data_IF_851628107990
#
_entry.id   IF_851628107990
#
_cell.length_a   1.000
_cell.length_b   1.000
_cell.length_c   1.000
_cell.angle_alpha   90.00
_cell.angle_beta   90.00
_cell.angle_gamma   90.00
#
_symmetry.space_group_name_H-M   'P 1'
#
loop_
_entity.id
_entity.type
_entity.pdbx_description
1 polymer ?
#
# COMPACT_ATOMS: atom_id res chain seq x y z
N UNK A 1 3.48 21.33 -18.81
CA UNK A 1 4.10 19.94 -18.13
C UNK A 1 3.01 18.94 -17.59
N UNK A 2 3.29 17.85 -18.14
CA UNK A 2 2.29 16.71 -17.43
C UNK A 2 2.73 16.06 -16.57
N UNK A 3 2.11 16.51 -15.14
CA UNK A 3 2.41 16.09 -14.17
C UNK A 3 2.07 14.53 -13.79
N UNK A 4 1.75 13.74 -14.76
CA UNK A 4 1.21 12.57 -15.16
C UNK A 4 1.92 11.48 -14.69
N UNK A 5 1.66 10.49 -13.69
CA UNK A 5 2.84 9.34 -12.91
C UNK A 5 1.94 7.93 -13.44
N UNK A 6 0.84 7.85 -13.68
CA UNK A 6 0.65 6.65 -14.31
C UNK A 6 -0.98 6.88 -14.63
N UNK A 7 -1.29 6.22 -16.02
CA UNK A 7 -2.65 6.54 -16.17
C UNK A 7 -3.38 4.87 -17.00
N UNK A 8 -4.11 4.65 -15.83
CA UNK A 8 -5.17 3.57 -16.61
C UNK A 8 -6.31 3.45 -16.60
N UNK A 9 -5.87 2.95 -17.60
CA UNK A 9 -7.41 3.07 -19.37
C UNK A 9 -8.28 2.22 -18.55
N UNK A 10 -9.89 2.78 -18.95
CA UNK A 10 -10.90 1.51 -18.29
C UNK A 10 -10.37 0.22 -18.99
N UNK A 11 -11.16 -0.75 -18.60
CA UNK A 11 -11.17 -2.14 -18.38
C UNK A 11 -12.12 -2.99 -17.59
N UNK A 12 -12.32 -4.60 -18.10
CA UNK A 12 -12.96 -4.96 -17.45
C UNK A 12 -12.39 -6.42 -16.99
N UNK A 13 -12.29 -7.41 -15.48
CA UNK A 13 -11.67 -7.99 -15.47
C UNK A 13 -12.85 -8.90 -14.51
N UNK A 14 -13.04 -10.06 -14.99
CA UNK A 14 -13.70 -10.91 -14.34
C UNK A 14 -15.04 -10.55 -14.54
N UNK A 15 -15.47 -9.47 -15.16
CA UNK A 15 -16.93 -9.11 -15.13
C UNK A 15 -16.82 -7.72 -14.51
N UNK A 16 -16.17 -7.26 -13.42
CA UNK A 16 -15.93 -5.96 -13.03
C UNK A 16 -15.21 -4.97 -13.81
N UNK A 17 -16.06 -4.21 -14.21
CA UNK A 17 -15.34 -2.80 -14.54
C UNK A 17 -14.52 -1.85 -13.32
N UNK A 18 -13.38 -1.47 -14.29
CA UNK A 18 -12.33 -0.96 -13.46
C UNK A 18 -12.41 0.35 -14.01
N UNK A 19 -12.91 1.67 -13.89
CA UNK A 19 -12.94 3.12 -14.55
C UNK A 19 -11.53 3.61 -14.80
N UNK A 20 -11.23 4.55 -16.08
CA UNK A 20 -10.05 5.11 -16.14
C UNK A 20 -9.53 6.07 -14.73
N UNK A 21 -8.32 6.14 -14.83
CA UNK A 21 -8.20 7.28 -14.03
C UNK A 21 -6.52 7.26 -13.92
N UNK A 22 -6.31 8.66 -13.70
CA UNK A 22 -4.72 9.66 -13.85
C UNK A 22 -4.38 9.70 -12.31
N UNK A 23 -3.33 9.04 -12.06
CA UNK A 23 -2.57 9.08 -10.78
C UNK A 23 -1.44 10.34 -11.09
N UNK A 24 -1.28 11.65 -9.95
CA UNK A 24 -0.39 12.81 -10.64
C UNK A 24 0.45 13.02 -9.48
N UNK A 25 1.56 13.60 -9.56
CA UNK A 25 2.00 13.35 -8.88
C UNK A 25 1.58 14.68 -7.50
N UNK A 26 2.06 13.78 -6.43
CA UNK A 26 1.60 14.38 -4.85
C UNK A 26 0.09 13.94 -4.93
N UNK A 27 -0.50 13.25 -5.59
CA UNK A 27 -1.72 13.05 -5.10
C UNK A 27 -1.79 10.71 -4.60
N UNK A 28 -2.83 10.74 -4.37
CA UNK A 28 -3.03 8.93 -3.86
C UNK A 28 -4.57 8.93 -5.01
N UNK A 29 -4.24 7.66 -5.48
CA UNK A 29 -5.69 7.33 -5.82
C UNK A 29 -6.11 5.77 -5.09
N UNK A 30 -6.85 6.11 -4.27
CA UNK A 30 -7.56 5.20 -2.99
C UNK A 30 -8.78 4.24 -4.48
N UNK A 31 -8.43 3.07 -4.40
CA UNK A 31 -9.78 2.28 -4.81
C UNK A 31 -10.19 1.44 -3.57
N UNK A 32 -11.18 1.32 -3.54
CA UNK A 32 -12.14 1.02 -2.60
C UNK A 32 -12.82 -0.81 -3.79
N UNK A 33 -12.25 -1.42 -3.11
CA UNK A 33 -12.91 -2.82 -3.21
C UNK A 33 -14.15 -3.64 -2.67
N UNK A 34 -14.50 -3.83 -3.03
CA UNK A 34 -15.77 -4.92 -2.12
C UNK A 34 -15.54 -6.19 -1.42
N UNK A 35 -15.53 -6.50 -0.71
CA UNK A 35 -15.07 -7.55 -0.09
C UNK A 35 -15.60 -9.05 -0.76
N UNK A 36 -16.68 -8.86 -1.22
CA UNK A 36 -17.56 -10.28 -2.08
C UNK A 36 -18.51 -9.76 -3.18
N UNK A 37 -18.78 -10.88 -3.79
CA UNK A 37 -19.55 -10.66 -5.35
C UNK A 37 -20.91 -11.23 -4.69
N UNK A 38 -21.26 -10.84 -5.60
CA UNK A 38 -23.42 -10.77 -5.73
C UNK A 38 -23.64 -12.14 -5.12
N UNK A 39 -22.34 -12.93 -5.44
CA UNK A 39 -22.76 -14.49 -4.68
C UNK A 39 -22.33 -14.94 -3.12
N UNK A 40 -22.03 -14.20 -2.78
CA UNK A 40 -21.31 -13.73 -1.18
C UNK A 40 -20.31 -14.32 -1.36
N UNK A 41 -19.09 -14.90 -2.66
CA UNK A 41 -18.16 -15.17 -2.63
C UNK A 41 -17.12 -14.26 -2.37
N UNK A 42 -16.03 -14.73 -2.02
CA UNK A 42 -14.77 -13.32 -1.18
C UNK A 42 -14.09 -13.06 -3.07
N UNK A 43 -14.36 -11.46 -2.86
CA UNK A 43 -13.92 -10.65 -3.97
C UNK A 43 -12.61 -10.49 -3.27
N UNK A 44 -12.44 -9.10 -2.30
CA UNK A 44 -11.56 -8.27 -1.74
C UNK A 44 -10.37 -8.46 -2.26
N UNK A 45 -9.27 -8.94 -1.39
CA UNK A 45 -8.01 -9.48 -1.80
C UNK A 45 -7.62 -10.20 -2.65
N UNK A 46 -8.44 -10.96 -3.28
CA UNK A 46 -8.16 -11.34 -4.41
C UNK A 46 -8.12 -10.25 -5.89
N UNK A 47 -9.11 -9.81 -6.18
CA UNK A 47 -8.98 -8.61 -7.00
C UNK A 47 -7.82 -7.42 -6.68
N UNK A 48 -7.86 -7.68 -5.53
CA UNK A 48 -6.76 -6.66 -5.43
C UNK A 48 -5.07 -7.24 -6.11
N UNK A 49 -5.02 -8.20 -5.51
CA UNK A 49 -3.50 -8.63 -6.43
C UNK A 49 -3.96 -8.92 -7.65
N UNK A 50 -4.85 -9.36 -8.27
CA UNK A 50 -5.03 -8.86 -9.82
C UNK A 50 -4.63 -7.51 -10.40
N UNK A 51 -5.29 -7.00 -9.34
CA UNK A 51 -5.36 -5.33 -9.53
C UNK A 51 -3.54 -4.84 -9.58
N UNK A 52 -2.81 -5.14 -8.72
CA UNK A 52 -1.72 -4.66 -8.46
C UNK A 52 -0.87 -5.98 -9.66
N UNK A 53 -1.06 -6.99 -9.82
CA UNK A 53 0.00 -7.27 -11.13
C UNK A 53 -0.37 -6.49 -12.47
N UNK A 54 -1.48 -6.02 -12.68
CA UNK A 54 -1.99 -5.38 -13.79
C UNK A 54 -1.34 -4.19 -13.87
N UNK A 55 -1.13 -3.68 -12.48
CA UNK A 55 -0.69 -2.40 -12.49
C UNK A 55 1.00 -1.97 -12.95
N UNK A 56 1.35 -3.00 -12.24
CA UNK A 56 3.06 -3.49 -12.31
C UNK A 56 3.09 -4.18 -13.74
N UNK A 57 2.21 -4.63 -14.91
CA UNK A 57 2.90 -4.87 -16.10
C UNK A 57 2.73 -3.61 -16.94
N UNK A 58 1.65 -3.25 -16.46
CA UNK A 58 1.61 -1.49 -16.94
C UNK A 58 2.98 -0.64 -17.10
N UNK A 59 3.07 -0.33 -15.93
CA UNK A 59 4.26 0.04 -15.45
C UNK A 59 5.70 -0.81 -14.42
N UNK A 60 6.14 -0.92 -15.27
CA UNK A 60 7.37 -1.88 -14.36
C UNK A 60 7.99 -1.54 -13.08
N UNK A 61 7.97 -0.46 -12.81
CA UNK A 61 8.87 1.10 -12.17
C UNK A 61 7.26 1.38 -10.87
N UNK A 62 6.61 0.34 -10.56
CA UNK A 62 5.57 0.48 -9.84
C UNK A 62 5.23 -0.18 -8.30
N UNK A 63 6.63 -0.34 -7.50
CA UNK A 63 7.15 -1.18 -6.55
C UNK A 63 5.63 -1.70 -5.65
N UNK A 64 5.18 -2.67 -5.26
CA UNK A 64 4.27 -3.21 -4.17
C UNK A 64 4.55 -3.37 -2.86
N UNK A 65 4.24 -2.15 -2.07
CA UNK A 65 4.55 -2.43 -0.64
C UNK A 65 3.85 -3.75 0.08
N UNK A 66 4.46 -4.73 -0.42
CA UNK A 66 3.94 -6.35 -0.08
C UNK A 66 4.35 -6.15 1.34
N UNK A 67 3.47 -7.12 2.54
CA UNK A 67 3.62 -7.41 3.41
C UNK A 67 4.87 -8.82 3.13
N UNK A 68 6.13 -8.23 4.30
CA UNK A 68 6.66 -8.90 4.18
C UNK A 68 6.64 -10.51 5.24
N UNK A 69 6.98 -11.56 4.24
CA UNK A 69 6.50 -12.85 5.08
C UNK A 69 8.12 -13.60 4.93
N UNK A 70 7.91 -13.80 6.00
CA UNK A 70 9.27 -14.71 6.99
C UNK A 70 10.08 -16.05 6.24
N UNK A 71 11.06 -16.24 6.48
CA UNK A 71 10.91 -17.47 5.84
C UNK A 71 11.88 -18.12 7.08
N UNK A 72 11.54 -19.27 7.66
CA UNK A 72 11.44 -19.75 9.00
C UNK A 72 13.01 -20.28 9.04
N UNK A 73 13.84 -20.92 8.35
CA UNK A 73 14.90 -21.31 8.71
C UNK A 73 15.97 -20.95 8.84
N UNK A 74 16.23 -19.39 7.81
CA UNK A 74 17.25 -18.80 7.82
C UNK A 74 16.89 -17.92 8.70
N UNK A 75 16.12 -17.38 9.60
CA UNK A 75 16.00 -16.46 10.53
C UNK A 75 15.74 -16.89 11.73
N UNK A 76 15.44 -17.85 11.94
CA UNK A 76 15.73 -18.88 13.33
C UNK A 76 17.63 -18.15 13.95
N UNK A 77 18.25 -18.84 12.80
CA UNK A 77 19.80 -18.65 12.97
C UNK A 77 20.30 -16.74 13.69
N UNK A 78 19.59 -16.00 12.59
CA UNK A 78 20.32 -14.51 12.64
C UNK A 78 18.30 -13.82 12.38
N UNK A 79 17.73 -13.62 13.44
CA UNK A 79 16.42 -13.30 13.64
C UNK A 79 16.69 -11.83 13.03
N UNK A 80 15.54 -11.42 11.77
CA UNK A 80 15.70 -10.17 11.09
C UNK A 80 14.68 -8.87 12.15
N UNK A 81 16.45 -8.38 12.43
CA UNK A 81 15.86 -6.72 12.90
C UNK A 81 15.51 -5.54 12.15
N UNK A 82 14.63 -4.81 12.84
CA UNK A 82 14.16 -3.67 11.66
C UNK A 82 15.20 -2.71 11.26
N UNK A 83 17.13 -2.79 11.96
CA UNK A 83 17.97 -2.18 11.26
C UNK A 83 18.76 -3.17 10.38
N UNK A 84 17.82 -4.70 10.34
CA UNK A 84 18.74 -5.59 9.16
C UNK A 84 17.88 -5.50 8.15
N UNK A 85 16.63 -5.61 8.44
CA UNK A 85 15.44 -5.03 7.28
C UNK A 85 15.56 -3.77 6.75
N UNK A 86 16.25 -2.68 6.91
CA UNK A 86 16.39 -1.25 6.56
C UNK A 86 17.43 -1.65 5.64
N UNK A 87 18.53 -1.80 6.48
CA UNK A 87 20.08 -1.52 5.60
C UNK A 87 20.47 -2.58 4.77
N UNK A 88 20.18 -3.94 5.51
CA UNK A 88 20.29 -4.87 4.42
C UNK A 88 19.79 -5.47 3.24
N UNK A 89 18.41 -5.54 3.69
CA UNK A 89 17.42 -5.96 2.92
C UNK A 89 17.09 -4.49 1.73
N UNK A 90 16.32 -3.79 2.30
CA UNK A 90 16.04 -2.70 2.03
C UNK A 90 17.45 -1.89 1.52
N UNK A 91 18.35 -2.03 1.27
CA UNK A 91 19.35 -1.00 0.90
C UNK A 91 19.38 0.44 1.46
N UNK A 92 18.51 1.02 2.78
CA UNK A 92 18.73 2.54 3.37
C UNK A 92 19.44 2.76 3.69
N UNK A 93 20.14 3.78 4.15
CA UNK A 93 21.14 4.20 4.86
C UNK A 93 21.16 4.48 6.15
N UNK A 94 21.53 4.32 7.32
CA UNK A 94 22.02 4.36 8.43
C UNK A 94 20.99 5.69 9.05
N UNK A 95 21.11 6.61 8.39
CA UNK A 95 20.36 7.70 9.06
C UNK A 95 19.11 7.81 8.83
N UNK A 96 19.13 7.69 7.19
CA UNK A 96 17.20 7.36 7.13
C UNK A 96 16.47 6.25 7.97
N UNK A 97 17.63 5.14 7.94
CA UNK A 97 16.91 4.06 8.61
C UNK A 97 16.51 4.18 10.38
N UNK A 98 17.22 5.26 10.67
CA UNK A 98 17.14 5.22 12.32
C UNK A 98 15.80 6.91 12.65
N UNK A 99 15.80 7.39 11.08
CA UNK A 99 14.40 8.20 10.87
C UNK A 99 13.05 7.47 10.91
N UNK A 100 13.52 6.45 9.83
CA UNK A 100 11.92 5.76 9.30
C UNK A 100 11.83 5.20 10.58
N UNK A 101 12.41 4.78 11.65
CA UNK A 101 11.87 3.86 12.87
C UNK A 101 11.86 4.97 13.85
N UNK A 102 12.25 5.85 14.01
CA UNK A 102 11.42 7.37 14.80
C UNK A 102 10.52 7.74 14.41
N UNK A 103 10.27 7.59 13.03
CA UNK A 103 8.86 8.38 12.68
C UNK A 103 7.61 7.39 12.80
N UNK A 104 8.32 6.17 12.96
CA UNK A 104 7.11 5.23 13.14
C UNK A 104 7.06 4.63 15.00
N UNK A 105 7.45 4.81 16.08
CA UNK A 105 7.98 4.92 17.32
C UNK A 105 8.65 3.43 17.41
N UNK A 106 9.47 2.57 16.73
CA UNK A 106 9.91 1.46 16.96
C UNK A 106 11.29 1.79 17.13
N UNK A 107 11.95 0.62 17.69
CA UNK A 107 13.34 0.31 17.85
C UNK A 107 14.20 -0.10 16.72
N UNK A 108 15.27 -0.07 16.38
CA UNK A 108 16.25 -0.14 15.54
C UNK A 108 16.32 -1.93 15.57
N UNK A 109 16.82 -1.79 16.56
CA UNK A 109 17.21 -3.06 17.29
C UNK A 109 15.94 -4.39 17.51
N UNK A 110 15.07 -3.83 17.64
CA UNK A 110 13.75 -4.62 17.42
C UNK A 110 13.34 -5.51 16.72
N UNK A 111 13.15 -6.80 17.09
CA UNK A 111 12.69 -7.85 16.21
C UNK A 111 11.65 -7.62 14.92
N UNK A 112 11.64 -7.43 14.28
CA UNK A 112 10.84 -8.02 12.67
C UNK A 112 9.43 -8.48 13.12
N UNK A 113 9.79 -9.60 13.96
CA UNK A 113 8.91 -11.13 14.18
C UNK A 113 7.67 -10.09 15.05
N UNK A 114 8.15 -9.12 16.07
CA UNK A 114 7.68 -8.95 17.56
C UNK A 114 6.77 -7.58 17.04
N UNK A 115 6.94 -6.66 15.86
CA UNK A 115 6.40 -5.60 15.34
C UNK A 115 5.33 -6.23 15.21
N UNK A 116 4.32 -4.84 15.92
CA UNK A 116 2.71 -5.42 15.25
C UNK A 116 2.35 -4.88 14.00
N UNK A 117 1.15 -6.15 13.28
CA UNK A 117 0.91 -5.83 11.86
C UNK A 117 1.04 -4.08 11.54
N UNK A 118 0.30 -3.26 11.90
CA UNK A 118 0.03 -2.06 11.85
C UNK A 118 1.90 -1.38 11.63
N UNK A 119 2.96 -1.77 12.96
CA UNK A 119 3.57 -1.43 12.64
C UNK A 119 4.83 -2.05 11.37
N UNK A 120 4.18 -3.32 11.21
CA UNK A 120 5.24 -3.85 9.68
C UNK A 120 4.60 -3.27 8.48
N UNK A 121 3.64 -2.90 8.73
CA UNK A 121 2.78 -2.04 7.68
C UNK A 121 3.34 -0.70 6.59
N UNK A 122 4.12 -0.23 8.41
CA UNK A 122 4.39 0.91 8.12
C UNK A 122 5.39 1.15 7.65
N UNK A 123 6.51 0.27 8.06
CA UNK A 123 8.00 0.28 7.85
C UNK A 123 8.42 -0.30 6.14
N UNK A 124 7.34 -1.39 6.27
CA UNK A 124 7.37 -1.85 4.62
C UNK A 124 7.28 -0.22 3.86
N UNK A 125 6.45 0.11 3.92
CA UNK A 125 5.59 1.76 3.25
C UNK A 125 7.06 2.45 3.00
N UNK A 126 7.63 3.37 4.22
CA UNK A 126 7.93 3.95 4.67
C UNK A 126 9.66 3.65 3.63
N UNK A 127 10.11 2.31 3.98
CA UNK A 127 10.73 1.56 3.03
C UNK A 127 10.49 1.96 1.91
N UNK A 128 9.24 1.04 1.07
CA UNK A 128 9.21 1.76 -0.30
C UNK A 128 9.60 2.49 -0.49
N UNK A 129 8.36 4.04 -0.03
CA UNK A 129 8.76 5.37 -0.14
C UNK A 129 10.19 5.94 0.01
N UNK A 130 10.83 5.27 0.62
CA UNK A 130 12.64 6.07 0.58
C UNK A 130 12.73 5.55 -1.12
N UNK A 131 12.60 4.77 -1.38
CA UNK A 131 13.39 4.14 -2.86
C UNK A 131 12.56 5.04 -3.79
N UNK A 132 11.30 5.14 -4.04
CA UNK A 132 10.34 5.19 -5.06
C UNK A 132 9.59 6.76 -5.00
N UNK A 133 9.08 7.29 -5.58
CA UNK A 133 8.54 8.67 -5.60
C UNK A 133 7.15 7.54 -5.97
N UNK A 134 6.80 6.48 -6.35
CA UNK A 134 5.38 6.18 -6.35
C UNK A 134 5.83 4.61 -6.27
N UNK A 135 4.40 4.29 -5.63
CA UNK A 135 4.67 2.98 -4.93
C UNK A 135 2.55 2.24 -4.64
N UNK A 136 2.74 0.95 -5.11
CA UNK A 136 1.35 0.45 -4.61
C UNK A 136 1.26 -0.04 -2.83
N UNK A 137 0.03 -0.29 -2.58
CA UNK A 137 0.17 -0.66 -1.15
C UNK A 137 -1.75 -0.74 -0.96
N UNK A 138 -1.80 -1.64 0.10
CA UNK A 138 -3.40 -2.00 0.57
C UNK A 138 -3.09 -1.61 1.97
N UNK A 139 -4.21 -1.51 2.33
CA UNK A 139 -5.19 -1.57 3.96
C UNK A 139 -5.15 -3.13 4.10
N UNK A 140 -5.44 -4.70 3.56
CA UNK A 140 -6.22 -5.32 4.17
C UNK A 140 -5.53 -5.78 4.98
N UNK A 141 -6.32 -6.32 6.53
CA UNK A 141 -5.79 -7.45 7.88
C UNK A 141 -5.41 -5.79 8.74
N UNK A 142 -5.37 -4.39 8.43
CA UNK A 142 -5.37 -3.64 9.57
C UNK A 142 -6.61 -2.83 9.87
N UNK A 143 -6.51 -2.96 11.33
CA UNK A 143 -8.05 -2.05 12.08
C UNK A 143 -8.36 -0.61 12.31
N UNK A 144 -9.54 -0.08 12.08
CA UNK A 144 -9.58 1.35 12.04
C UNK A 144 -8.52 2.07 12.35
N UNK A 145 -7.96 1.68 14.11
CA UNK A 145 -7.15 2.68 14.52
C UNK A 145 -5.45 2.21 13.46
N UNK A 146 -5.28 1.15 13.02
CA UNK A 146 -3.80 0.87 12.26
C UNK A 146 -4.05 1.51 11.31
N UNK A 147 -5.25 1.57 10.44
CA UNK A 147 -5.42 2.71 9.40
C UNK A 147 -5.40 4.21 9.44
N UNK A 148 -5.97 4.56 10.58
CA UNK A 148 -5.55 6.19 10.84
C UNK A 148 -4.45 6.82 10.93
N UNK A 149 -3.40 5.56 11.78
CA UNK A 149 -1.75 5.47 11.91
C UNK A 149 -0.98 5.39 10.35
N UNK A 150 -1.65 4.71 9.54
CA UNK A 150 -0.93 4.32 8.12
C UNK A 150 -1.22 5.29 7.27
N UNK A 151 -2.42 6.00 7.05
CA UNK A 151 -2.64 7.13 6.09
C UNK A 151 -1.89 8.05 6.75
N UNK A 152 -2.11 8.52 7.91
CA UNK A 152 -1.19 9.84 8.40
C UNK A 152 0.43 9.65 7.72
N UNK A 153 0.89 8.24 7.74
CA UNK A 153 2.28 8.35 7.47
C UNK A 153 2.28 8.25 5.99
N UNK A 154 0.87 7.69 5.02
CA UNK A 154 1.20 7.56 3.84
C UNK A 154 1.00 9.40 3.09
N UNK A 155 0.31 9.80 4.11
CA UNK A 155 -0.14 11.49 3.59
C UNK A 155 1.33 12.24 3.62
N UNK A 156 1.67 11.95 4.93
CA UNK A 156 3.12 12.59 5.14
C UNK A 156 4.38 12.33 3.99
N UNK A 157 4.56 11.37 3.35
CA UNK A 157 4.71 11.00 2.36
C UNK A 157 4.49 11.66 0.98
N UNK A 158 3.12 11.80 0.60
CA UNK A 158 2.45 11.98 -0.60
C UNK A 158 2.46 13.72 -0.51
N UNK A 159 2.89 14.76 0.77
CA UNK A 159 3.24 15.78 0.83
C UNK A 159 4.29 16.51 0.38
N UNK A 160 5.10 15.76 0.08
CA UNK A 160 6.67 15.29 -0.25
C UNK A 160 6.60 15.34 -1.40
N UNK A 161 5.62 15.13 -1.89
CA UNK A 161 5.39 15.15 -3.72
C UNK A 161 5.43 13.81 -4.34
N UNK A 162 5.41 12.35 -3.04
CA UNK A 162 5.27 11.77 -3.64
C UNK A 162 4.20 10.82 -3.54
N UNK A 163 3.63 9.91 -4.59
CA UNK A 163 2.18 9.60 -5.17
C UNK A 163 2.24 8.22 -4.99
N UNK A 164 0.95 7.47 -4.17
CA UNK A 164 0.29 6.25 -4.83
C UNK A 164 -0.68 5.76 -4.96
N UNK A 165 -0.91 4.32 -5.47
CA UNK A 165 -2.68 3.80 -5.18
C UNK A 165 -2.82 2.83 -4.14
N UNK A 166 -3.47 3.16 -3.56
CA UNK A 166 -4.04 2.37 -2.45
C UNK A 166 -5.31 1.72 -2.61
N UNK A 167 -5.06 0.65 -2.06
CA UNK A 167 -6.24 -0.35 -1.96
C UNK A 167 -6.87 -0.60 -1.12
N UNK A 168 -8.67 -0.75 -0.41
CA UNK A 168 -9.14 -0.79 0.81
C UNK A 168 -10.10 -1.39 0.53
N UNK A 169 -11.04 -1.87 1.22
CA UNK A 169 -12.27 -2.52 1.43
C UNK A 169 -13.68 -1.48 0.98
N UNK A 170 -14.20 -1.46 0.39
CA UNK A 170 -15.29 -0.82 -0.13
C UNK A 170 -16.50 -0.52 1.35
N UNK A 171 -16.49 -1.80 2.16
CA UNK A 171 -17.37 -1.40 3.09
C UNK A 171 -17.03 -0.95 4.36
N UNK A 172 -15.62 -0.40 4.18
CA UNK A 172 -15.13 1.13 5.19
C UNK A 172 -14.88 1.97 4.41
N UNK A 173 -15.09 2.12 4.00
CA UNK A 173 -15.40 3.57 2.86
C UNK A 173 -15.48 4.47 3.88
N UNK A 174 -15.23 5.73 4.01
CA UNK A 174 -16.21 6.95 4.89
C UNK A 174 -16.46 7.73 3.45
N UNK A 175 -17.63 8.84 4.06
CA UNK A 175 -18.66 9.69 3.38
C UNK A 175 -17.20 10.62 2.41
N UNK A 176 -16.54 11.08 3.68
CA UNK A 176 -15.12 11.80 2.97
C UNK A 176 -13.50 11.40 3.29
N UNK A 177 -12.92 11.17 2.56
CA UNK A 177 -11.85 11.23 2.30
C UNK A 177 -10.80 12.27 3.62
N UNK A 178 -9.86 11.65 4.19
CA UNK A 178 -9.17 12.53 5.21
C UNK A 178 -8.40 13.50 4.92
N UNK A 179 -7.99 13.72 3.84
CA UNK A 179 -7.22 14.33 2.74
C UNK A 179 -7.58 14.58 1.70
N UNK A 180 -7.36 15.82 1.21
CA UNK A 180 -7.64 16.16 0.27
C UNK A 180 -7.00 16.28 -0.91
N UNK A 181 -5.95 15.52 -1.06
CA UNK A 181 -5.36 14.78 -1.87
C UNK A 181 -5.17 13.13 -2.00
N UNK A 182 -6.07 12.75 -1.65
CA UNK A 182 -6.74 11.45 -2.03
C UNK A 182 -8.18 11.98 -2.66
N UNK A 183 -7.92 10.87 -4.03
CA UNK A 183 -8.95 10.60 -4.75
C UNK A 183 -9.45 9.34 -4.95
N UNK A 184 -10.83 9.30 -4.26
CA UNK A 184 -11.56 7.82 -4.09
C UNK A 184 -11.88 7.49 -5.82
N UNK A 185 -11.77 5.68 -5.96
CA UNK A 185 -12.53 5.02 -7.25
C UNK A 185 -13.21 4.14 -5.97
N UNK A 186 -14.65 3.88 -6.75
CA UNK A 186 -14.88 2.72 -5.90
C UNK A 186 -15.42 1.85 -7.26
N UNK A 187 -14.65 0.73 -7.20
CA UNK A 187 -15.19 -0.39 -7.90
C UNK A 187 -16.94 -1.21 -7.46
N UNK A 188 -17.57 -1.33 -8.35
CA UNK A 188 -18.60 -2.24 -8.54
C UNK A 188 -19.17 -3.12 -9.24
N UNK A 189 -19.76 -3.92 -8.39
CA UNK A 189 -19.58 -5.14 -9.40
C UNK A 189 -21.07 -5.27 -10.09
N UNK A 190 -20.97 -5.63 -11.25
CA UNK A 190 -22.38 -5.05 -11.91
C UNK A 190 -23.57 -6.26 -11.12
N UNK A 191 -24.62 -5.57 -11.84
CA UNK A 191 -25.59 -6.49 -11.42
C UNK A 191 -25.96 -7.75 -12.33
N UNK A 192 -25.62 -8.85 -12.63
CA UNK A 192 -26.48 -9.77 -13.85
C UNK A 192 -28.03 -10.25 -13.05
N UNK A 193 -28.97 -9.10 -13.62
CA UNK A 193 -30.21 -9.19 -13.74
C UNK A 193 -30.45 -10.59 -14.44
#
# INVERSE_FOLDING_TARGET
MTNSIFHNKEFEINGISVPEFELKKGNLIRIYIPNFNLENLPLGFDLTIELIKRFQNQKTDFPWAKNYRQNTVAEFLSPLTVNKYLINKMRIDKLTAKRIAEEIGIKLNEKFEYLSFKNKKALIIKACFDKNDCILLDYYGVDAMGIEFLEKIVNTEIEKGKSAIVFDNLQFANEKEPYGNIKPIKITVPNTV
#
